data_IF_141929217599
#
_entry.id   IF_141929217599
#
_cell.length_a   1.000
_cell.length_b   1.000
_cell.length_c   1.000
_cell.angle_alpha   90.00
_cell.angle_beta   90.00
_cell.angle_gamma   90.00
#
_symmetry.space_group_name_H-M   'P 1'
#
loop_
_entity.id
_entity.type
_entity.pdbx_description
1 polymer ?
#
# COMPACT_ATOMS: atom_id res chain seq x y z
N UNK A 1 -4.60 -5.38 15.96
CA UNK A 1 -4.20 -6.28 14.43
C UNK A 1 -3.75 -7.04 14.75
N UNK A 2 -3.91 -8.49 14.08
CA UNK A 2 -3.52 -10.13 14.43
C UNK A 2 -2.08 -10.34 13.73
N UNK A 3 -1.09 -9.33 13.05
CA UNK A 3 -0.10 -9.22 12.49
C UNK A 3 0.61 -9.08 13.79
N UNK A 4 0.54 -8.24 15.06
CA UNK A 4 1.31 -7.72 15.50
C UNK A 4 1.57 -8.71 17.16
N UNK A 5 0.82 -9.65 16.91
CA UNK A 5 0.37 -10.90 17.91
C UNK A 5 1.33 -12.07 17.65
N UNK A 6 1.33 -12.31 15.60
CA UNK A 6 2.34 -13.23 14.92
C UNK A 6 3.75 -12.60 14.81
N UNK A 7 3.88 -11.66 14.80
CA UNK A 7 5.40 -10.73 14.55
C UNK A 7 6.11 -10.20 15.46
N UNK A 8 5.03 -10.29 16.33
CA UNK A 8 5.83 -8.95 17.57
C UNK A 8 5.00 -7.88 17.73
N UNK A 9 5.10 -6.98 18.65
CA UNK A 9 4.70 -5.15 18.52
C UNK A 9 5.99 -4.83 18.00
N UNK A 10 5.86 -3.46 17.37
CA UNK A 10 6.49 -2.86 16.76
C UNK A 10 7.65 -2.38 17.91
N UNK A 11 8.86 -2.32 17.78
CA UNK A 11 9.83 -1.34 18.48
C UNK A 11 11.16 -1.30 18.03
N UNK A 12 12.03 -0.77 18.80
CA UNK A 12 13.76 -0.56 18.13
C UNK A 12 13.82 -1.77 17.61
N UNK A 13 14.13 -2.68 17.69
CA UNK A 13 14.44 -4.59 17.50
C UNK A 13 13.33 -5.11 16.53
N UNK A 14 12.19 -4.57 16.42
CA UNK A 14 11.32 -5.39 16.00
C UNK A 14 10.25 -3.79 14.71
N UNK A 15 11.55 -3.55 13.67
CA UNK A 15 10.49 -2.67 12.93
C UNK A 15 9.58 -3.05 11.61
N UNK A 16 8.22 -2.29 11.32
CA UNK A 16 7.38 -2.17 10.13
C UNK A 16 7.51 -1.21 9.41
N UNK A 17 7.16 -1.68 8.11
CA UNK A 17 6.70 -0.25 7.09
C UNK A 17 5.93 -1.10 6.67
N UNK A 18 4.57 -0.43 7.04
CA UNK A 18 3.05 -0.69 6.00
C UNK A 18 2.77 -0.09 5.09
N UNK A 19 2.79 -0.33 3.91
CA UNK A 19 2.63 -0.12 2.56
C UNK A 19 1.77 0.43 1.89
N UNK A 20 0.98 1.60 2.19
CA UNK A 20 0.11 1.73 2.44
C UNK A 20 -1.34 1.49 2.18
N UNK A 21 -2.63 1.87 1.69
CA UNK A 21 -3.91 1.68 2.14
C UNK A 21 -4.67 0.61 2.94
N UNK A 22 -4.32 2.04 4.26
CA UNK A 22 -4.52 1.83 5.67
C UNK A 22 -6.10 1.50 5.64
N UNK A 23 -6.60 2.56 5.14
CA UNK A 23 -7.82 2.47 5.16
C UNK A 23 -8.95 2.82 3.96
N UNK A 24 -10.12 2.98 4.56
CA UNK A 24 -11.53 2.63 3.08
C UNK A 24 -11.63 1.09 3.05
N UNK A 25 -12.78 1.13 2.87
CA UNK A 25 -13.42 -0.69 2.73
C UNK A 25 -13.32 -1.58 3.43
N UNK A 26 -12.53 -1.51 4.66
CA UNK A 26 -12.95 -1.73 6.39
C UNK A 26 -13.74 -0.77 6.76
N UNK A 27 -14.07 -1.23 7.82
CA UNK A 27 -15.13 -0.59 8.65
C UNK A 27 -14.84 -0.22 10.37
N UNK A 28 -13.33 -0.32 10.38
CA UNK A 28 -12.20 -0.15 11.16
C UNK A 28 -11.35 0.69 11.23
N UNK A 29 -11.49 1.76 9.89
CA UNK A 29 -10.12 2.38 9.52
C UNK A 29 -9.63 3.45 10.20
N UNK A 30 -10.60 3.76 11.31
CA UNK A 30 -10.16 4.98 12.27
C UNK A 30 -8.99 4.40 12.99
N UNK A 31 -9.70 2.85 13.85
CA UNK A 31 -8.55 2.43 14.91
C UNK A 31 -7.55 1.84 14.01
N UNK A 32 -7.26 1.80 12.52
CA UNK A 32 -6.30 1.10 11.76
C UNK A 32 -5.36 2.48 12.03
N UNK A 33 -5.76 3.25 11.67
CA UNK A 33 -4.82 4.62 11.29
C UNK A 33 -4.47 5.01 13.04
N UNK A 34 -5.41 5.09 13.59
CA UNK A 34 -4.27 5.60 14.67
C UNK A 34 -3.87 5.22 15.29
N UNK A 35 -3.90 3.58 15.14
CA UNK A 35 -2.88 2.66 15.49
C UNK A 35 -1.27 2.91 14.99
N UNK A 36 -1.67 2.86 13.59
CA UNK A 36 -0.41 3.30 13.40
C UNK A 36 0.30 4.51 12.78
N UNK A 37 -0.50 5.79 13.37
CA UNK A 37 0.27 6.94 13.60
C UNK A 37 0.73 6.95 15.39
N UNK A 38 0.15 5.82 16.06
CA UNK A 38 0.35 6.01 17.73
C UNK A 38 1.94 5.37 17.53
N UNK A 39 2.22 4.33 16.74
CA UNK A 39 3.02 3.52 16.97
C UNK A 39 4.39 4.43 15.50
N UNK A 40 3.99 5.09 14.84
CA UNK A 40 4.98 5.88 13.70
C UNK A 40 5.81 7.32 15.08
N UNK A 41 4.64 7.65 15.84
CA UNK A 41 5.32 8.81 16.94
C UNK A 41 6.03 7.77 18.09
N UNK A 42 5.51 6.79 18.20
CA UNK A 42 6.05 6.26 19.00
C UNK A 42 7.89 6.07 18.57
N UNK A 43 7.84 5.32 17.40
CA UNK A 43 9.25 4.05 17.00
C UNK A 43 9.07 4.94 15.49
N UNK A 44 9.76 6.26 15.29
CA UNK A 44 9.26 6.93 14.08
C UNK A 44 10.87 6.82 13.19
N UNK A 45 11.81 6.31 13.83
CA UNK A 45 12.87 5.71 13.06
C UNK A 45 13.02 4.09 12.78
N UNK A 46 11.72 3.81 13.15
CA UNK A 46 11.79 1.74 13.02
C UNK A 46 10.08 1.90 13.13
N UNK A 47 9.23 2.45 12.70
CA UNK A 47 8.31 2.00 12.52
C UNK A 47 8.13 3.23 11.02
N UNK A 48 7.47 2.33 9.59
CA UNK A 48 7.58 3.53 8.47
C UNK A 48 6.13 3.05 7.74
N UNK A 49 5.98 4.35 7.01
CA UNK A 49 4.49 4.45 6.32
C UNK A 49 4.75 4.32 4.75
N UNK A 50 4.24 3.52 4.37
CA UNK A 50 4.33 4.75 2.59
C UNK A 50 2.62 5.12 2.49
N UNK A 51 2.44 6.17 1.32
CA UNK A 51 1.16 6.72 0.95
C UNK A 51 0.49 5.55 0.14
N UNK A 52 -0.68 4.70 0.05
CA UNK A 52 -1.41 4.34 -0.81
C UNK A 52 -2.13 4.92 -1.48
N UNK A 53 -2.92 4.14 -2.49
CA UNK A 53 -3.93 5.42 -3.47
C UNK A 53 -5.35 5.81 -2.50
N UNK A 54 -5.68 4.64 -1.43
CA UNK A 54 -6.52 4.86 -0.42
C UNK A 54 -6.34 6.06 0.10
N UNK A 55 -4.73 6.71 0.70
CA UNK A 55 -4.83 7.91 1.27
C UNK A 55 -4.97 9.45 0.58
N UNK A 56 -5.93 9.25 -0.33
CA UNK A 56 -6.31 10.02 -1.15
C UNK A 56 -7.99 10.85 -0.84
N UNK A 57 -8.32 12.47 -1.23
CA UNK A 57 -9.45 12.20 -0.88
C UNK A 57 -10.88 11.57 -1.73
N UNK A 58 -10.33 11.61 -2.90
CA UNK A 58 -11.14 10.61 -3.97
C UNK A 58 -11.29 9.58 -3.52
N UNK A 59 -10.36 8.38 -3.12
CA UNK A 59 -10.88 7.45 -2.24
C UNK A 59 -11.91 7.45 -1.14
N UNK A 60 -11.33 7.90 -0.13
CA UNK A 60 -11.60 8.23 0.89
C UNK A 60 -13.69 8.57 0.88
N UNK A 61 -13.58 9.04 0.33
CA UNK A 61 -15.65 10.00 -0.32
C UNK A 61 -15.84 8.72 -0.35
N UNK A 62 -15.09 8.08 -1.19
CA UNK A 62 -16.70 7.18 -2.23
C UNK A 62 -16.24 5.29 -1.19
N UNK A 63 -15.27 5.00 -0.55
CA UNK A 63 -14.89 4.03 -0.53
C UNK A 63 -14.70 3.65 1.60
N UNK A 64 -15.46 5.15 2.02
CA UNK A 64 -15.78 4.96 3.49
C UNK A 64 -15.34 5.82 4.59
N UNK A 65 -13.93 5.89 4.12
CA UNK A 65 -13.17 6.24 5.53
C UNK A 65 -13.66 7.84 5.84
N UNK A 66 -13.91 8.83 4.71
CA UNK A 66 -14.33 9.81 4.85
C UNK A 66 -15.79 10.01 5.64
N UNK A 67 -17.10 8.79 5.67
CA UNK A 67 -18.09 8.50 6.17
C UNK A 67 -17.54 8.06 7.60
N UNK A 68 -16.73 7.40 7.58
CA UNK A 68 -16.24 6.80 9.16
C UNK A 68 -15.40 8.10 9.72
N UNK A 69 -15.18 8.67 9.43
CA UNK A 69 -14.89 9.89 10.11
C UNK A 69 -15.81 11.11 10.29
N UNK A 70 -16.37 11.36 9.07
CA UNK A 70 -18.04 12.17 9.97
C UNK A 70 -18.79 11.34 10.87
N UNK A 71 -18.87 10.00 10.99
CA UNK A 71 -19.48 9.55 11.96
C UNK A 71 -18.96 9.20 13.40
N UNK A 72 -17.49 9.23 13.31
CA UNK A 72 -16.93 8.85 14.73
C UNK A 72 -16.54 10.20 15.76
N UNK A 73 -16.12 11.40 14.44
CA UNK A 73 -15.41 12.83 14.74
C UNK A 73 -16.26 13.74 14.24
N UNK A 74 -15.52 14.55 13.44
CA UNK A 74 -16.24 15.75 12.71
C UNK A 74 -15.28 15.80 11.90
N UNK A 75 -15.89 16.55 10.37
CA UNK A 75 -15.47 16.87 9.51
C UNK A 75 -14.20 17.33 9.67
N UNK A 76 -13.96 18.30 10.36
CA UNK A 76 -12.40 19.17 10.34
C UNK A 76 -11.38 18.14 11.06
N UNK A 77 -11.76 16.63 11.47
CA UNK A 77 -11.09 15.98 11.73
C UNK A 77 -10.05 15.04 10.63
N UNK A 78 -11.19 14.85 9.10
CA UNK A 78 -10.79 14.75 8.26
C UNK A 78 -9.81 15.70 7.55
N UNK A 79 -10.43 16.75 7.29
CA UNK A 79 -9.38 17.30 6.74
C UNK A 79 -7.90 17.40 6.70
N UNK A 80 -7.87 17.44 8.46
CA UNK A 80 -6.80 17.25 9.31
C UNK A 80 -5.90 15.67 8.72
N UNK A 81 -6.39 14.28 8.38
CA UNK A 81 -6.37 13.29 8.06
C UNK A 81 -5.80 13.50 6.74
N UNK A 82 -6.34 14.58 5.71
CA UNK A 82 -6.35 14.38 4.12
C UNK A 82 -4.52 15.46 4.41
N UNK A 83 -4.36 16.15 5.38
CA UNK A 83 -3.06 17.19 5.02
C UNK A 83 -2.22 15.85 5.77
N UNK A 84 -2.27 15.10 6.26
CA UNK A 84 -1.19 14.12 6.70
C UNK A 84 -1.18 13.22 5.75
N UNK A 85 -2.36 12.58 5.45
CA UNK A 85 -1.74 11.81 3.93
C UNK A 85 -0.81 12.20 2.99
N UNK A 86 -1.33 13.33 2.70
CA UNK A 86 -0.05 14.41 1.34
C UNK A 86 1.14 14.61 2.24
N UNK A 87 1.50 14.29 3.24
CA UNK A 87 3.09 14.38 3.75
C UNK A 87 3.68 12.56 3.98
N UNK A 88 2.77 11.68 3.97
CA UNK A 88 3.23 10.11 3.61
C UNK A 88 4.31 10.09 2.82
N UNK A 89 5.54 9.11 2.94
CA UNK A 89 6.23 8.92 2.12
C UNK A 89 5.80 8.56 0.60
N UNK A 90 6.22 8.43 -1.05
CA UNK A 90 5.63 7.65 -1.62
C UNK A 90 6.35 6.18 -1.73
N UNK A 91 7.54 5.99 -1.26
CA UNK A 91 8.21 4.87 -1.04
C UNK A 91 9.20 4.81 -0.43
N UNK A 92 9.76 3.68 -0.54
CA UNK A 92 10.95 3.50 0.96
C UNK A 92 12.32 2.14 0.19
N UNK A 93 13.84 2.71 0.41
CA UNK A 93 14.32 2.29 -0.23
C UNK A 93 15.17 1.31 0.75
N UNK A 94 15.39 0.32 0.97
CA UNK A 94 16.21 -0.51 1.61
C UNK A 94 17.57 -1.18 1.75
N UNK A 95 18.35 -0.72 2.40
CA UNK A 95 19.84 -1.07 2.14
C UNK A 95 20.55 -0.62 0.71
N UNK A 96 19.81 0.46 0.08
CA UNK A 96 19.96 0.81 -1.04
C UNK A 96 20.04 -0.81 -2.49
N UNK A 97 19.10 -1.31 -1.97
CA UNK A 97 19.03 -3.12 -2.64
C UNK A 97 17.68 -3.29 -3.07
N UNK A 98 16.68 -2.41 -2.20
CA UNK A 98 14.85 -2.93 -2.49
C UNK A 98 14.27 -1.71 -2.52
N UNK A 99 13.59 -1.48 -3.33
CA UNK A 99 12.69 -0.38 -3.31
C UNK A 99 11.12 -0.88 -2.96
N UNK A 100 10.19 -0.09 -2.38
CA UNK A 100 9.13 -0.46 -1.56
C UNK A 100 8.30 0.81 -1.89
N UNK A 101 7.09 0.16 -2.91
CA UNK A 101 5.86 1.17 -3.44
C UNK A 101 4.54 0.81 -3.42
N UNK A 102 3.46 1.81 -2.81
CA UNK A 102 2.29 1.06 -2.98
C UNK A 102 2.02 0.27 -4.23
N UNK A 103 2.00 1.09 -5.36
CA UNK A 103 1.77 0.68 -6.29
C UNK A 103 2.81 -0.07 -7.25
N UNK A 104 3.31 0.52 -8.09
CA UNK A 104 4.27 0.36 -9.14
C UNK A 104 5.56 1.05 -9.74
N UNK A 105 5.64 0.82 -11.37
CA UNK A 105 6.95 1.26 -11.65
C UNK A 105 6.20 2.74 -13.05
N UNK A 106 7.12 2.97 -13.84
CA UNK A 106 6.74 4.15 -14.37
C UNK A 106 6.47 4.05 -15.92
N UNK A 107 5.90 4.77 -16.32
CA UNK A 107 5.45 5.08 -18.08
C UNK A 107 6.65 5.33 -18.87
N UNK A 108 7.67 5.90 -17.60
CA UNK A 108 9.30 6.72 -18.68
C UNK A 108 10.23 5.41 -18.31
N UNK A 109 11.12 5.28 -19.16
CA UNK A 109 12.08 4.44 -18.73
C UNK A 109 13.25 5.13 -17.73
N UNK A 110 13.40 6.54 -17.91
CA UNK A 110 14.53 7.60 -17.55
C UNK A 110 14.27 7.71 -15.67
N UNK A 111 13.31 7.43 -15.05
CA UNK A 111 13.18 7.94 -13.68
C UNK A 111 13.90 6.85 -13.09
N UNK A 112 14.64 8.50 -11.91
CA UNK A 112 15.65 7.61 -11.49
C UNK A 112 14.97 7.89 -9.32
N UNK A 113 15.75 7.01 -9.12
CA UNK A 113 15.75 6.99 -7.32
C UNK A 113 15.99 8.68 -7.00
N UNK A 114 16.46 9.60 -7.97
CA UNK A 114 16.58 11.01 -7.33
C UNK A 114 15.18 11.74 -8.11
N UNK A 115 14.65 11.82 -9.25
CA UNK A 115 13.38 11.77 -9.76
C UNK A 115 12.33 11.78 -8.48
N UNK A 116 12.07 10.57 -7.98
CA UNK A 116 10.79 9.99 -6.79
C UNK A 116 11.57 10.90 -5.62
N UNK A 117 12.79 10.89 -5.42
CA UNK A 117 12.95 11.98 -4.11
C UNK A 117 12.52 13.34 -4.13
N UNK A 118 12.65 13.69 -5.66
CA UNK A 118 12.45 15.46 -6.03
C UNK A 118 10.66 15.43 -6.15
N UNK A 119 10.23 14.67 -5.78
CA UNK A 119 8.78 14.45 -6.20
C UNK A 119 7.89 15.32 -5.35
N UNK A 120 6.75 16.68 -5.71
CA UNK A 120 6.45 17.15 -4.54
C UNK A 120 5.21 16.58 -4.20
N UNK A 121 5.38 15.80 -3.28
CA UNK A 121 4.42 14.85 -2.25
C UNK A 121 3.39 15.36 -1.72
N UNK A 122 3.43 16.45 -1.01
CA UNK A 122 2.50 17.12 -0.55
C UNK A 122 1.26 18.00 -1.12
N UNK A 123 0.30 16.69 -1.79
CA UNK A 123 -0.91 17.43 -2.62
C UNK A 123 -1.72 16.20 -2.70
N UNK A 124 -3.01 16.15 -3.53
CA UNK A 124 -3.67 14.78 -3.84
C UNK A 124 -2.65 14.51 -5.00
N UNK A 125 -2.79 13.23 -5.12
CA UNK A 125 -1.86 12.76 -6.38
C UNK A 125 -2.62 12.94 -7.97
N UNK A 126 -1.90 13.82 -8.42
CA UNK A 126 -2.09 13.58 -10.15
C UNK A 126 -2.69 12.70 -10.55
N UNK A 127 -3.16 13.03 -11.78
CA UNK A 127 -4.18 11.50 -12.89
C UNK A 127 -3.11 11.01 -13.67
N UNK A 128 -1.49 11.72 -13.55
CA UNK A 128 -0.26 11.22 -14.07
C UNK A 128 0.84 11.61 -14.06
N UNK A 129 1.77 10.97 -14.23
CA UNK A 129 3.60 10.88 -13.61
C UNK A 129 3.79 10.21 -12.44
N UNK A 130 5.06 10.29 -11.91
CA UNK A 130 5.67 9.77 -10.85
C UNK A 130 4.87 9.28 -9.44
N UNK A 131 4.19 10.26 -8.99
CA UNK A 131 3.42 10.36 -7.69
C UNK A 131 2.43 9.02 -8.29
N UNK A 132 1.83 9.23 -9.65
CA UNK A 132 0.08 8.77 -10.23
C UNK A 132 0.51 7.39 -9.79
N UNK A 133 1.76 7.12 -10.51
CA UNK A 133 2.18 5.93 -10.75
C UNK A 133 2.50 4.63 -10.00
N UNK A 134 3.47 5.32 -8.93
CA UNK A 134 3.85 4.98 -7.58
C UNK A 134 2.62 4.50 -6.68
N UNK A 135 1.44 5.09 -6.95
CA UNK A 135 0.49 4.39 -6.41
C UNK A 135 -0.65 3.54 -6.86
N UNK A 136 -0.57 3.34 -8.15
CA UNK A 136 -1.78 3.00 -8.74
C UNK A 136 -1.18 1.74 -10.05
N UNK A 137 -0.32 2.01 -10.46
CA UNK A 137 0.58 0.96 -11.24
C UNK A 137 0.41 -0.12 -10.86
N UNK A 138 0.38 -1.33 -11.70
CA UNK A 138 0.46 -2.95 -11.69
C UNK A 138 1.39 -3.36 -12.15
N UNK A 139 2.09 -4.57 -12.02
CA UNK A 139 2.83 -5.44 -12.95
C UNK A 139 1.97 -6.40 -13.92
N UNK A 140 2.35 -6.61 -14.94
CA UNK A 140 1.65 -7.72 -16.06
C UNK A 140 2.70 -8.38 -16.41
N UNK A 141 2.38 -9.66 -17.04
CA UNK A 141 2.83 -10.51 -17.80
C UNK A 141 2.80 -10.34 -18.95
N UNK A 142 4.54 -11.04 -19.15
CA UNK A 142 5.12 -10.72 -20.81
C UNK A 142 5.72 -9.02 -20.85
N UNK A 143 6.15 -8.47 -21.67
CA UNK A 143 6.88 -7.31 -22.09
C UNK A 143 6.15 -5.90 -22.33
N UNK A 144 6.87 -4.65 -21.94
CA UNK A 144 6.37 -3.31 -22.33
C UNK A 144 5.14 -3.13 -21.44
N UNK A 145 4.47 -2.18 -22.01
CA UNK A 145 3.53 -1.16 -20.89
C UNK A 145 1.98 -1.68 -21.76
N UNK A 146 1.24 -1.47 -20.49
CA UNK A 146 -0.27 -1.27 -21.02
C UNK A 146 -0.70 -0.31 -20.15
N UNK A 147 -2.20 0.17 -21.21
CA UNK A 147 -2.88 0.80 -19.96
C UNK A 147 -3.76 -0.29 -18.95
N UNK A 148 -3.88 0.70 -17.51
CA UNK A 148 -4.03 0.07 -16.71
C UNK A 148 -5.14 -0.34 -16.64
N UNK A 149 -5.62 -1.37 -16.25
CA UNK A 149 -7.40 -1.72 -16.09
C UNK A 149 -8.35 -0.61 -15.11
N UNK A 150 -7.54 -0.33 -14.39
CA UNK A 150 -8.13 0.73 -13.14
C UNK A 150 -8.56 2.32 -14.19
N UNK A 151 -8.22 2.49 -14.97
CA UNK A 151 -8.44 3.52 -16.05
C UNK A 151 -7.06 4.94 -15.56
N UNK A 152 -6.42 4.40 -14.71
CA UNK A 152 -4.91 5.49 -14.15
C UNK A 152 -4.09 4.69 -13.33
N UNK A 153 -3.03 4.94 -14.10
CA UNK A 153 -1.79 4.39 -13.78
C UNK A 153 -1.19 3.76 -15.13
N UNK A 154 -0.66 2.56 -15.09
CA UNK A 154 -0.29 1.76 -16.23
C UNK A 154 -0.16 0.20 -16.06
N UNK A 155 0.07 -0.93 -16.81
CA UNK A 155 0.90 -2.12 -16.48
C UNK A 155 1.88 -2.39 -17.41
N UNK A 156 3.00 -2.54 -16.25
CA UNK A 156 3.94 -2.74 -16.78
C UNK A 156 4.79 -4.13 -16.83
N UNK A 157 5.89 -4.61 -17.83
CA UNK A 157 6.10 -6.03 -18.14
C UNK A 157 7.40 -6.30 -17.05
N UNK A 158 8.02 -7.19 -17.69
CA UNK A 158 9.05 -7.80 -16.90
C UNK A 158 10.23 -7.06 -17.20
N UNK A 159 10.65 -6.72 -18.77
CA UNK A 159 11.72 -6.06 -19.55
C UNK A 159 11.75 -4.67 -18.30
N UNK A 160 10.33 -3.76 -18.02
CA UNK A 160 10.08 -2.59 -17.62
C UNK A 160 11.00 -2.79 -16.07
N UNK A 161 10.61 -3.34 -15.71
CA UNK A 161 11.23 -3.92 -14.06
C UNK A 161 12.44 -4.32 -13.98
N UNK A 162 13.17 -4.84 -14.76
CA UNK A 162 14.54 -5.01 -14.98
C UNK A 162 15.34 -4.16 -15.11
N UNK A 163 15.16 -3.31 -16.30
CA UNK A 163 15.17 -1.88 -16.72
C UNK A 163 15.40 -1.10 -15.35
N UNK A 164 14.58 -0.76 -14.73
CA UNK A 164 14.48 0.38 -14.37
C UNK A 164 15.42 -0.40 -12.88
N UNK A 165 15.58 -1.47 -12.34
CA UNK A 165 16.22 -2.22 -11.37
C UNK A 165 17.72 -1.98 -11.59
N UNK A 166 18.15 -2.34 -13.27
CA UNK A 166 19.64 -2.26 -13.63
C UNK A 166 19.88 -0.68 -13.91
N UNK A 167 18.95 0.09 -14.22
CA UNK A 167 19.67 1.58 -13.93
C UNK A 167 19.78 1.94 -12.54
N UNK A 168 18.61 1.82 -11.55
CA UNK A 168 19.14 2.64 -10.14
C UNK A 168 19.90 1.66 -9.34
N UNK A 169 20.63 0.57 -9.82
CA UNK A 169 21.36 -0.72 -8.92
C UNK A 169 20.45 -1.16 -8.03
N UNK A 170 19.05 -1.58 -8.62
CA UNK A 170 18.39 -2.56 -6.99
C UNK A 170 18.64 -3.86 -7.57
N UNK A 171 18.14 -4.27 -6.79
CA UNK A 171 17.53 -5.96 -6.63
C UNK A 171 16.19 -6.11 -6.90
N UNK A 172 15.74 -5.40 -6.26
CA UNK A 172 13.57 -5.99 -6.62
C UNK A 172 13.39 -4.79 -6.20
N UNK A 173 11.97 -5.05 -6.49
CA UNK A 173 10.83 -4.47 -5.95
C UNK A 173 10.34 -5.34 -5.27
N UNK A 174 9.29 -4.39 -4.23
CA UNK A 174 8.16 -4.97 -3.34
C UNK A 174 6.81 -3.97 -3.35
N UNK A 175 6.09 -4.16 -3.79
CA UNK A 175 4.94 -3.52 -4.02
C UNK A 175 3.68 -4.17 -3.39
N UNK A 176 2.73 -3.55 -3.40
CA UNK A 176 1.16 -3.89 -2.21
C UNK A 176 -0.18 -3.58 -3.78
N UNK A 177 -1.16 -3.22 -3.31
CA UNK A 177 -1.94 -2.57 -4.26
C UNK A 177 -3.21 -3.62 -5.33
N UNK A 178 -2.70 -4.79 -5.41
CA UNK A 178 -3.54 -6.51 -5.80
C UNK A 178 -3.63 -7.40 -4.70
N UNK A 179 -4.99 -7.70 -4.40
CA UNK A 179 -5.13 -8.87 -3.68
C UNK A 179 -4.59 -9.90 -4.72
N UNK A 180 -4.42 -10.80 -3.66
CA UNK A 180 -3.35 -12.47 -3.76
C UNK A 180 -3.73 -13.31 -2.88
N UNK A 181 -4.70 -14.54 -3.31
CA UNK A 181 -4.89 -15.60 -2.77
C UNK A 181 -4.32 -15.85 -1.84
N UNK A 182 -2.93 -16.36 -2.29
CA UNK A 182 -2.09 -16.64 -0.96
C UNK A 182 -1.61 -15.73 -0.09
N UNK A 183 -2.34 -13.86 0.09
CA UNK A 183 -1.48 -13.02 0.36
C UNK A 183 0.04 -12.32 -0.27
N UNK A 184 0.38 -13.07 -1.04
CA UNK A 184 1.36 -12.32 -2.09
C UNK A 184 1.86 -13.23 -3.35
N UNK A 185 2.35 -12.80 -4.52
CA UNK A 185 3.16 -13.38 -5.37
C UNK A 185 4.30 -12.67 -5.72
N UNK A 186 5.14 -13.85 -6.54
CA UNK A 186 6.49 -13.45 -7.01
C UNK A 186 6.15 -13.23 -8.52
N UNK A 187 6.34 -12.27 -8.92
CA UNK A 187 6.34 -11.78 -10.62
C UNK A 187 7.53 -12.00 -11.01
N UNK A 188 7.41 -11.25 -11.88
CA UNK A 188 8.93 -10.71 -13.23
C UNK A 188 10.18 -11.86 -13.20
N UNK A 189 10.68 -13.11 -12.74
CA UNK A 189 11.32 -13.96 -12.64
C UNK A 189 12.26 -13.22 -11.06
N UNK A 190 11.01 -12.83 -10.31
CA UNK A 190 11.58 -12.86 -8.54
C UNK A 190 11.93 -11.29 -8.72
N UNK A 191 11.73 -10.01 -9.47
CA UNK A 191 11.92 -9.08 -9.49
C UNK A 191 11.13 -8.04 -9.41
N UNK A 192 9.98 -8.46 -9.20
CA UNK A 192 8.75 -7.86 -8.55
C UNK A 192 7.37 -8.30 -8.16
N UNK A 193 7.53 -8.29 -6.19
CA UNK A 193 7.04 -9.09 -5.38
C UNK A 193 5.60 -8.16 -5.12
N UNK A 194 4.52 -8.64 -5.24
CA UNK A 194 3.27 -8.10 -4.54
C UNK A 194 3.29 -8.97 -3.34
N UNK A 195 2.64 -8.03 -1.86
CA UNK A 195 2.45 -8.44 -0.85
C UNK A 195 1.17 -7.79 -0.50
N UNK A 196 -0.23 -8.52 -0.16
CA UNK A 196 -0.66 -8.36 0.59
C UNK A 196 -1.89 -9.03 2.08
N UNK A 197 -1.72 -7.45 2.68
CA UNK A 197 -2.27 -7.86 4.13
C UNK A 197 -3.19 -8.23 4.80
N UNK A 198 -4.37 -7.78 3.79
CA UNK A 198 -5.84 -7.67 4.72
C UNK A 198 -6.46 -9.10 4.08
N UNK A 199 -6.85 -10.46 5.20
CA UNK A 199 -6.65 -11.63 5.02
C UNK A 199 -8.52 -11.35 4.90
N UNK A 200 -9.01 -12.43 3.95
CA UNK A 200 -11.10 -12.12 3.84
C UNK A 200 -10.98 -11.10 3.19
N UNK A 201 -10.34 -10.45 2.09
CA UNK A 201 -10.43 -8.74 1.87
C UNK A 201 -12.03 -8.60 1.68
N UNK A 202 -12.66 -7.58 2.20
CA UNK A 202 -13.95 -7.10 2.64
C UNK A 202 -14.86 -8.58 2.82
N UNK A 203 -14.33 -9.13 3.46
CA UNK A 203 -15.30 -10.41 4.19
C UNK A 203 -15.44 -11.63 3.19
N UNK A 204 -15.50 -11.47 2.04
CA UNK A 204 -15.84 -11.91 0.87
C UNK A 204 -14.72 -12.62 -0.29
N UNK A 205 -13.83 -12.51 -0.20
CA UNK A 205 -12.67 -12.75 -0.87
C UNK A 205 -11.96 -14.19 -0.77
N UNK A 206 -11.80 -14.28 0.76
CA UNK A 206 -11.36 -15.68 1.24
C UNK A 206 -9.74 -15.41 1.01
N UNK A 207 -9.40 -15.04 0.51
CA UNK A 207 -7.53 -15.01 0.46
C UNK A 207 -6.78 -15.15 1.56
N UNK A 208 -5.68 -15.40 1.60
CA UNK A 208 -5.05 -15.42 2.83
C UNK A 208 -4.28 -13.47 2.82
N UNK A 209 -3.55 -13.46 3.97
CA UNK A 209 -2.86 -12.66 4.01
C UNK A 209 -1.41 -12.81 4.06
N UNK A 210 -0.52 -11.47 4.06
CA UNK A 210 0.93 -12.09 4.22
C UNK A 210 1.58 -10.79 4.68
N UNK A 211 2.36 -10.78 4.91
CA UNK A 211 3.96 -10.38 5.58
C UNK A 211 5.12 -10.53 5.57
N UNK A 212 6.12 -9.44 4.79
CA UNK A 212 7.24 -10.25 4.54
C UNK A 212 8.57 -9.90 5.44
N UNK A 213 9.37 -10.79 5.99
CA UNK A 213 10.48 -10.26 6.49
C UNK A 213 11.83 -10.22 6.09
N UNK A 214 12.77 -9.27 6.03
CA UNK A 214 13.67 -9.02 5.63
C UNK A 214 14.72 -9.53 6.65
N UNK A 215 15.84 -10.24 6.21
CA UNK A 215 17.28 -9.85 6.87
C UNK A 215 18.14 -8.76 6.45
N UNK A 216 18.70 -7.85 7.16
CA UNK A 216 19.79 -6.89 7.07
C UNK A 216 20.95 -7.08 6.28
N UNK A 217 21.37 -8.30 6.19
CA UNK A 217 22.24 -9.01 5.37
C UNK A 217 22.48 -9.19 4.10
N UNK A 218 21.06 -9.73 3.72
CA UNK A 218 20.91 -10.32 2.73
C UNK A 218 19.80 -9.64 1.99
N UNK A 219 18.92 -9.01 2.19
CA UNK A 219 17.84 -8.59 1.95
C UNK A 219 16.70 -9.80 1.10
N UNK A 220 16.72 -11.10 1.94
CA UNK A 220 16.12 -11.94 0.66
C UNK A 220 15.01 -12.21 1.72
N UNK A 221 13.48 -12.23 0.64
CA UNK A 221 12.25 -11.98 1.05
C UNK A 221 11.65 -13.53 1.92
N UNK A 222 11.35 -13.44 3.13
CA UNK A 222 10.92 -14.51 3.73
C UNK A 222 9.05 -13.84 3.88
N UNK A 223 8.18 -15.03 2.96
CA UNK A 223 7.11 -14.62 3.51
C UNK A 223 6.24 -15.68 4.78
N UNK A 224 5.19 -14.91 5.25
CA UNK A 224 4.33 -15.30 6.51
C UNK A 224 3.16 -14.88 5.93
N UNK A 225 2.44 -15.93 5.82
CA UNK A 225 0.99 -15.99 5.58
C UNK A 225 0.17 -16.29 6.45
N UNK A 226 -1.44 -15.84 6.71
CA UNK A 226 -1.73 -15.75 7.81
C UNK A 226 -3.55 -15.78 7.03
N UNK A 227 -4.23 -16.51 8.30
CA UNK A 227 -6.04 -16.08 7.90
C UNK A 227 -6.68 -15.02 8.23
N UNK A 228 -7.70 -14.64 8.30
CA UNK A 228 -8.44 -13.46 8.67
C UNK A 228 -8.82 -14.22 10.22
N UNK A 229 -9.26 -13.33 10.70
CA UNK A 229 -9.20 -13.28 12.22
C UNK A 229 -10.73 -12.91 12.31
N UNK A 230 -12.09 -12.95 13.66
CA UNK A 230 -13.05 -12.47 13.60
C UNK A 230 -13.19 -11.02 14.20
N UNK A 231 -13.96 -10.19 13.55
CA UNK A 231 -14.04 -8.94 14.60
C UNK A 231 -15.73 -8.63 14.29
N UNK A 232 -16.04 -7.91 15.34
CA UNK A 232 -17.23 -7.13 15.43
C UNK A 232 -18.24 -7.38 13.87
N UNK A 233 -19.74 -7.63 14.48
CA UNK A 233 -20.12 -7.61 13.17
C UNK A 233 -20.52 -6.05 12.32
N UNK A 234 -19.78 -5.65 11.96
CA UNK A 234 -19.72 -4.33 11.20
C UNK A 234 -19.35 -4.82 9.75
N UNK A 235 -20.38 -4.64 8.97
CA UNK A 235 -19.80 -5.03 7.45
C UNK A 235 -19.11 -4.23 6.72
N UNK A 236 -18.29 -4.73 6.08
CA UNK A 236 -17.19 -3.98 5.11
C UNK A 236 -18.44 -2.57 4.29
N UNK A 237 -17.82 -1.71 3.75
CA UNK A 237 -18.14 -0.45 3.20
C UNK A 237 -19.37 0.24 4.21
N UNK A 238 -19.52 0.00 5.76
CA UNK A 238 -20.87 0.43 5.91
C UNK A 238 -20.84 1.84 5.90
N UNK A 239 -19.91 2.73 5.79
CA UNK A 239 -19.76 3.96 5.65
C UNK A 239 -19.46 4.71 4.47
N UNK A 240 -19.47 3.90 3.51
CA UNK A 240 -19.26 4.17 2.05
C UNK A 240 -20.38 5.16 1.45
N UNK A 241 -20.09 5.95 0.31
CA UNK A 241 -21.28 6.91 0.06
C UNK A 241 -22.29 6.01 -1.01
N UNK A 242 -21.99 5.31 -1.78
CA UNK A 242 -22.95 4.83 -3.05
C UNK A 242 -23.41 3.42 -2.44
N UNK A 243 -25.16 3.47 -2.34
CA UNK A 243 -25.89 2.78 -2.24
C UNK A 243 -25.77 1.37 -3.03
N UNK A 244 -25.06 1.78 -4.31
CA UNK A 244 -24.98 0.29 -5.08
C UNK A 244 -23.40 -0.83 -4.58
N UNK A 245 -22.64 0.50 -4.07
CA UNK A 245 -21.63 -0.27 -3.42
C UNK A 245 -21.78 -0.92 -2.17
N UNK A 246 -22.98 -0.51 -1.60
CA UNK A 246 -23.52 -1.26 -0.08
C UNK A 246 -23.63 -2.51 -0.46
N UNK A 247 -24.34 -2.41 -1.50
CA UNK A 247 -25.55 -4.17 -2.62
C UNK A 247 -24.16 -5.56 -2.48
N UNK A 248 -22.91 -4.70 -2.89
CA UNK A 248 -22.12 -5.85 -3.50
C UNK A 248 -21.37 -6.29 -1.40
N UNK A 249 -21.95 -6.29 -0.64
CA UNK A 249 -21.68 -6.23 0.80
C UNK A 249 -22.60 -6.70 1.63
#
# INVERSE_FOLDING_TARGET
>A
MNIFKLNGLPSTSNPYLFNGDFVDRGSFSIECIFTLFSFKLLYPDHFFMSRGNHESVTMNQMYGFEGEVRSKYTSQMGDLFTEVYNWLPLCHCLNNKVLVMHGGLFSEDSVSLDDIRKTQRNRQPPEEGIMCELLWSDPMPGTGRAVSKRGVGLQFGADITKKFLDFNNLDYIIRSHEVKDAGYEVAHAGLCITVFSAPNYCDTMGNKGAFITLRGDTMEPKYVVYAAVEHPPVKPMAYASSPLLRLFS
#
